data_IF_464208129363
#
_entry.id   IF_464208129363
#
_cell.length_a   1.000
_cell.length_b   1.000
_cell.length_c   1.000
_cell.angle_alpha   90.00
_cell.angle_beta   90.00
_cell.angle_gamma   90.00
#
_symmetry.space_group_name_H-M   'P 1'
#
loop_
_entity.id
_entity.type
_entity.pdbx_description
1 polymer ?
#
# COMPACT_ATOMS: atom_id res chain seq x y z
N UNK A 1 0.36 0.77 3.52
CA UNK A 1 -0.88 -0.05 2.97
C UNK A 1 -1.15 0.00 2.02
N UNK A 2 -1.08 -1.04 1.11
CA UNK A 2 -1.21 -0.95 -0.52
C UNK A 2 -2.51 -0.13 -1.09
N UNK A 3 -2.63 0.80 -1.43
CA UNK A 3 -4.07 1.32 -2.23
C UNK A 3 -4.34 0.81 -3.02
N UNK A 4 -5.04 -0.06 -3.70
CA UNK A 4 -5.56 -0.93 -4.67
C UNK A 4 -6.07 -0.13 -5.86
N UNK A 5 -6.03 -0.06 -7.01
CA UNK A 5 -6.31 0.89 -8.12
C UNK A 5 -8.19 0.70 -8.39
N UNK A 6 -8.83 2.11 -8.14
CA UNK A 6 -10.30 2.36 -7.70
C UNK A 6 -10.55 2.25 -9.16
N UNK A 7 -12.10 2.18 -9.13
CA UNK A 7 -12.57 2.12 -10.33
C UNK A 7 -12.58 3.91 -11.05
N UNK A 8 -12.07 4.60 -10.45
CA UNK A 8 -12.39 5.85 -10.68
C UNK A 8 -11.06 6.04 -11.34
N UNK A 9 -9.79 5.10 -10.88
CA UNK A 9 -8.49 5.51 -11.67
C UNK A 9 -8.31 4.53 -12.88
N UNK A 10 -8.90 3.64 -12.92
CA UNK A 10 -9.47 2.47 -14.22
C UNK A 10 -10.02 3.68 -15.48
N UNK A 11 -10.96 4.26 -14.56
CA UNK A 11 -11.81 5.38 -16.12
C UNK A 11 -10.71 6.52 -15.91
N UNK A 12 -10.21 6.62 -15.21
CA UNK A 12 -8.90 7.68 -15.57
C UNK A 12 -7.65 7.40 -16.38
N UNK A 13 -7.30 6.38 -16.14
CA UNK A 13 -6.25 5.83 -17.26
C UNK A 13 -6.74 5.62 -18.33
N UNK A 14 -8.25 4.94 -18.92
CA UNK A 14 -8.86 5.19 -19.99
C UNK A 14 -8.98 5.86 -20.58
N UNK A 15 -9.38 7.16 -20.08
CA UNK A 15 -9.51 8.18 -20.93
C UNK A 15 -8.46 9.13 -21.37
N UNK A 16 -7.31 9.14 -19.86
CA UNK A 16 -5.70 9.65 -20.40
C UNK A 16 -5.14 8.87 -21.73
N UNK A 17 -5.40 8.03 -21.85
CA UNK A 17 -5.01 6.77 -23.14
C UNK A 17 -5.85 7.07 -24.18
N UNK A 18 -7.16 7.32 -24.44
CA UNK A 18 -8.05 7.88 -25.52
C UNK A 18 -8.46 6.44 -25.85
N UNK A 19 -8.74 5.13 -24.32
CA UNK A 19 -9.05 4.10 -24.90
C UNK A 19 -10.70 3.81 -25.08
N UNK A 20 -11.61 3.08 -25.28
CA UNK A 20 -12.67 2.36 -25.41
C UNK A 20 -13.18 1.45 -24.63
N UNK A 21 -14.04 0.99 -23.97
CA UNK A 21 -14.35 0.24 -22.38
C UNK A 21 -14.18 -1.15 -22.93
N UNK A 22 -14.50 -1.10 -24.38
CA UNK A 22 -14.23 -2.29 -25.30
C UNK A 22 -12.94 -2.86 -25.45
N UNK A 23 -12.34 -1.76 -25.93
CA UNK A 23 -10.28 -2.30 -26.12
C UNK A 23 -10.23 -2.82 -24.95
N UNK A 24 -10.54 -2.12 -23.74
CA UNK A 24 -9.74 -2.49 -22.07
C UNK A 24 -10.59 -3.82 -21.99
N UNK A 25 -11.51 -4.20 -21.96
CA UNK A 25 -12.04 -5.31 -22.11
C UNK A 25 -11.43 -6.18 -22.37
N UNK A 26 -11.10 -6.54 -23.87
CA UNK A 26 -10.16 -7.29 -24.45
C UNK A 26 -9.12 -7.65 -24.02
N UNK A 27 -8.40 -6.50 -23.77
CA UNK A 27 -7.35 -6.55 -23.13
C UNK A 27 -6.75 -7.32 -21.60
N UNK A 28 -7.99 -7.27 -20.98
CA UNK A 28 -8.65 -7.68 -19.87
C UNK A 28 -8.66 -9.15 -19.94
N UNK A 29 -9.52 -9.73 -21.14
CA UNK A 29 -9.82 -10.92 -20.88
C UNK A 29 -11.01 -11.19 -20.56
N UNK A 30 -11.58 -10.03 -20.57
CA UNK A 30 -13.47 -10.35 -19.48
C UNK A 30 -14.58 -9.70 -20.47
N UNK A 31 -15.79 -9.52 -20.35
CA UNK A 31 -16.67 -9.13 -20.98
C UNK A 31 -16.71 -7.68 -20.56
N UNK A 32 -17.00 -6.78 -21.57
CA UNK A 32 -17.36 -5.30 -21.52
C UNK A 32 -18.11 -4.75 -20.13
N UNK A 33 -18.96 -5.79 -20.27
CA UNK A 33 -20.02 -5.27 -19.15
C UNK A 33 -19.12 -5.54 -17.15
N UNK A 34 -18.51 -6.72 -17.43
CA UNK A 34 -17.40 -6.98 -15.96
C UNK A 34 -16.36 -5.74 -16.49
N UNK A 35 -15.62 -5.33 -17.38
CA UNK A 35 -14.64 -4.40 -17.17
C UNK A 35 -15.42 -2.97 -16.65
N UNK A 36 -16.61 -2.43 -17.20
CA UNK A 36 -17.79 -1.08 -16.84
C UNK A 36 -17.87 -1.53 -15.17
N UNK A 37 -18.60 -2.79 -14.49
CA UNK A 37 -18.78 -2.75 -13.18
C UNK A 37 -17.37 -2.35 -12.34
N UNK A 38 -16.05 -2.70 -13.06
CA UNK A 38 -15.10 -2.29 -12.23
C UNK A 38 -14.60 -0.65 -12.13
N UNK A 39 -15.23 -0.13 -13.52
CA UNK A 39 -15.63 1.42 -13.53
C UNK A 39 -16.37 2.04 -12.20
N UNK A 40 -16.73 1.14 -12.10
CA UNK A 40 -18.13 1.94 -11.42
C UNK A 40 -18.18 1.32 -9.43
N UNK A 41 -16.57 0.92 -9.92
CA UNK A 41 -16.53 0.06 -8.35
C UNK A 41 -17.39 -1.08 -7.86
N UNK A 42 -17.75 -1.71 -8.30
CA UNK A 42 -19.30 -2.62 -8.32
C UNK A 42 -17.86 -4.40 -7.79
N UNK A 43 -17.05 -4.45 -8.55
CA UNK A 43 -15.90 -5.61 -8.56
C UNK A 43 -14.69 -4.89 -8.30
N UNK A 44 -13.30 -5.65 -8.57
CA UNK A 44 -12.26 -5.49 -8.27
C UNK A 44 -11.64 -6.32 -9.93
N UNK A 45 -10.36 -5.88 -10.61
CA UNK A 45 -9.67 -6.33 -11.24
C UNK A 45 -8.59 -7.41 -10.45
N UNK A 46 -8.46 -8.85 -11.05
CA UNK A 46 -7.22 -9.45 -10.51
C UNK A 46 -5.83 -8.29 -10.57
N UNK A 47 -4.71 -8.78 -9.96
CA UNK A 47 -3.62 -7.89 -10.01
C UNK A 47 -2.90 -8.29 -11.48
N UNK A 48 -2.78 -9.06 -12.36
CA UNK A 48 -2.80 -9.56 -13.85
C UNK A 48 -3.25 -8.92 -14.42
N UNK A 49 -4.56 -9.00 -14.27
CA UNK A 49 -5.36 -7.84 -15.46
C UNK A 49 -5.17 -6.30 -15.25
N UNK A 50 -4.80 -5.83 -13.31
CA UNK A 50 -4.64 -4.58 -13.76
C UNK A 50 -2.87 -4.19 -14.04
N UNK A 51 -2.70 -5.19 -14.15
CA UNK A 51 -1.07 -5.11 -15.27
C UNK A 51 -1.39 -4.85 -16.86
N UNK A 52 -2.29 -6.07 -17.03
CA UNK A 52 -1.89 -6.08 -18.32
C UNK A 52 -2.65 -4.54 -18.83
N UNK A 53 -3.92 -4.12 -18.09
CA UNK A 53 -4.57 -2.83 -18.41
C UNK A 53 -4.01 -1.27 -17.80
N UNK A 54 -2.43 -1.21 -17.06
CA UNK A 54 -2.04 -1.01 -16.88
C UNK A 54 -0.54 -0.65 -18.09
N UNK A 55 -0.21 -1.70 -18.52
CA UNK A 55 1.13 -1.56 -19.83
C UNK A 55 0.78 -0.90 -20.89
N UNK A 56 -1.43 -1.56 -21.35
CA UNK A 56 -1.55 -0.99 -22.65
C UNK A 56 -2.33 0.38 -22.44
N UNK A 57 -2.22 1.05 -21.33
CA UNK A 57 -2.65 2.40 -21.25
C UNK A 57 -1.25 3.02 -21.25
N UNK A 58 -0.60 1.99 -21.20
CA UNK A 58 1.40 3.42 -21.51
C UNK A 58 1.75 4.13 -19.86
N UNK A 59 0.79 3.80 -18.72
CA UNK A 59 1.13 4.65 -17.54
C UNK A 59 2.62 4.01 -17.22
N UNK A 60 3.57 4.95 -17.47
CA UNK A 60 4.63 4.75 -17.24
C UNK A 60 4.81 5.16 -15.34
N UNK A 61 5.17 3.46 -14.92
CA UNK A 61 5.20 3.46 -13.64
C UNK A 61 6.83 3.46 -13.37
N UNK A 62 8.16 3.88 -14.03
CA UNK A 62 9.06 3.90 -13.54
C UNK A 62 8.99 5.25 -12.30
N UNK A 63 8.73 6.43 -12.30
CA UNK A 63 8.63 7.16 -11.14
C UNK A 63 8.54 6.60 -9.74
N UNK A 64 7.33 5.99 -10.04
CA UNK A 64 6.61 5.00 -8.35
C UNK A 64 8.10 4.19 -8.25
N UNK A 65 8.46 3.16 -9.11
CA UNK A 65 9.46 2.30 -8.81
C UNK A 65 10.91 3.03 -8.20
N UNK A 66 11.10 4.26 -9.10
CA UNK A 66 12.17 5.13 -8.36
C UNK A 66 12.26 5.55 -7.13
N UNK A 67 10.88 5.51 -6.48
CA UNK A 67 10.98 6.13 -5.25
C UNK A 67 11.33 5.20 -4.64
N UNK A 68 10.67 3.83 -4.60
CA UNK A 68 10.63 2.59 -3.83
C UNK A 68 12.14 2.42 -3.67
N UNK A 69 13.01 2.54 -4.81
CA UNK A 69 14.83 2.16 -4.62
C UNK A 69 15.03 2.85 -3.89
N UNK A 70 14.62 4.60 -3.99
CA UNK A 70 15.50 5.43 -2.57
C UNK A 70 15.31 4.71 -1.92
N UNK A 71 13.95 5.14 -1.21
CA UNK A 71 13.17 4.30 0.19
C UNK A 71 13.72 3.20 0.80
N UNK A 72 14.17 2.14 -0.23
CA UNK A 72 14.67 1.02 0.26
C UNK A 72 16.65 1.06 0.41
N UNK A 73 17.01 2.27 -0.16
CA UNK A 73 18.38 2.94 0.08
C UNK A 73 18.18 3.33 1.40
N UNK A 74 17.24 4.19 1.73
CA UNK A 74 17.27 4.87 2.85
C UNK A 74 16.75 3.95 4.18
N UNK A 75 15.97 2.76 4.27
CA UNK A 75 16.13 1.92 4.97
C UNK A 75 17.31 0.53 5.14
N UNK A 76 18.16 0.64 4.29
CA UNK A 76 19.24 -0.39 4.06
C UNK A 76 20.24 0.30 5.01
N UNK A 77 20.38 1.67 5.46
CA UNK A 77 21.52 2.82 6.09
C UNK A 77 20.79 2.22 7.66
N UNK A 78 20.15 1.49 8.13
CA UNK A 78 19.35 0.91 9.36
C UNK A 78 19.64 -0.65 9.31
N UNK A 79 19.85 -1.05 8.42
CA UNK A 79 20.21 -2.73 8.70
C UNK A 79 21.52 -2.38 9.36
N UNK A 80 23.06 -1.70 9.34
CA UNK A 80 24.11 -1.91 10.26
C UNK A 80 23.46 -2.16 11.38
N UNK A 81 22.38 -1.95 12.55
CA UNK A 81 21.45 -1.44 13.67
C UNK A 81 21.09 -3.04 13.78
N UNK A 82 20.84 -4.04 13.35
CA UNK A 82 20.07 -5.00 13.27
C UNK A 82 21.17 -6.18 13.06
N UNK A 83 21.07 -7.47 13.40
CA UNK A 83 20.97 -8.99 13.12
C UNK A 83 20.06 -9.07 12.07
N UNK A 84 20.38 -9.42 10.91
CA UNK A 84 18.85 -10.38 9.89
C UNK A 84 18.38 -11.26 10.77
N UNK A 85 19.46 -12.19 11.59
CA UNK A 85 19.00 -13.32 12.03
C UNK A 85 18.46 -13.29 13.34
N UNK A 86 17.68 -11.89 13.56
CA UNK A 86 17.03 -11.41 15.07
C UNK A 86 16.55 -10.42 14.74
N UNK A 87 15.19 -10.77 13.75
CA UNK A 87 14.28 -9.54 13.55
C UNK A 87 13.56 -8.90 14.47
N UNK A 88 13.65 -9.56 15.89
CA UNK A 88 12.82 -9.21 17.04
C UNK A 88 13.50 -8.32 18.12
N UNK A 89 14.77 -8.05 17.54
CA UNK A 89 15.62 -7.28 18.58
C UNK A 89 15.29 -5.89 19.31
N UNK A 90 14.60 -5.12 18.50
CA UNK A 90 13.74 -3.62 18.71
C UNK A 90 12.62 -3.42 18.53
N UNK A 91 11.82 -4.74 18.69
CA UNK A 91 10.38 -4.51 19.17
C UNK A 91 10.54 -4.56 20.67
N UNK A 92 9.46 -3.38 20.76
CA UNK A 92 9.16 -2.95 22.22
C UNK A 92 7.85 -3.89 22.45
N UNK A 93 8.54 -5.12 23.21
CA UNK A 93 7.59 -6.19 23.83
C UNK A 93 5.92 -5.67 24.54
N UNK A 94 5.05 -6.24 23.99
CA UNK A 94 3.63 -5.58 24.31
C UNK A 94 3.82 -6.01 25.80
N UNK A 95 4.83 -7.01 26.50
CA UNK A 95 4.76 -7.16 27.90
C UNK A 95 6.05 -6.60 28.52
N UNK A 96 6.03 -5.55 28.84
CA UNK A 96 6.55 -4.65 29.93
C UNK A 96 6.01 -3.25 30.52
N UNK A 97 4.79 -3.00 31.14
CA UNK A 97 4.53 -2.06 31.04
C UNK A 97 3.07 -2.19 32.25
N UNK A 98 3.33 -3.23 33.05
CA UNK A 98 2.60 -3.74 33.69
C UNK A 98 2.77 -3.14 35.28
N UNK A 99 4.41 -2.54 35.86
CA UNK A 99 4.25 -1.89 37.32
C UNK A 99 5.49 -1.14 37.02
N UNK A 100 5.27 0.47 36.63
CA UNK A 100 5.71 1.48 37.18
C UNK A 100 5.28 2.00 37.88
N UNK A 101 4.20 1.97 39.07
CA UNK A 101 2.99 2.87 39.64
C UNK A 101 3.50 4.17 40.10
N UNK A 102 2.87 4.65 40.38
CA UNK A 102 2.83 6.43 40.49
C UNK A 102 3.26 6.40 41.85
N UNK A 103 4.11 7.04 42.12
CA UNK A 103 4.50 7.18 43.55
C UNK A 103 3.36 8.51 43.96
N UNK A 104 2.67 7.49 45.61
CA UNK A 104 1.70 8.45 46.07
C UNK A 104 2.21 9.54 46.91
N UNK A 105 1.29 10.73 46.49
CA UNK A 105 1.52 12.11 47.47
C UNK A 105 0.67 11.75 48.78
N UNK A 106 1.08 11.06 50.01
CA UNK A 106 0.64 10.97 51.05
C UNK A 106 0.37 12.10 51.70
N UNK A 107 -0.49 12.66 52.29
CA UNK A 107 -0.84 14.21 52.97
C UNK A 107 0.30 14.36 53.95
N UNK A 108 0.66 15.24 54.23
CA UNK A 108 1.52 15.37 55.80
C UNK A 108 0.70 16.52 56.70
N UNK A 109 0.21 15.01 57.79
CA UNK A 109 -0.40 15.24 58.86
C UNK A 109 0.57 15.83 59.60
N UNK A 110 0.12 17.18 60.51
CA UNK A 110 0.51 17.84 61.60
C UNK A 110 2.00 18.22 62.34
N UNK A 111 2.18 19.12 62.49
CA UNK A 111 2.34 19.85 63.59
C UNK A 111 1.41 21.21 63.97
#
# INVERSE_FOLDING_TARGET
MFRPITGADLKRMRLSANRTTEQMAKVAGVSRVTYESWEKGKSEPRMNQSYALQAYCQINLSPIFSRFDELKKEFDRYKMLVDDKQPNQLRASARKNHLNGEPGHEPETSS
#
